data_IF_105875811465
#
_entry.id   IF_105875811465
#
_cell.length_a   1.000
_cell.length_b   1.000
_cell.length_c   1.000
_cell.angle_alpha   90.00
_cell.angle_beta   90.00
_cell.angle_gamma   90.00
#
_symmetry.space_group_name_H-M   'P 1'
#
loop_
_entity.id
_entity.type
_entity.pdbx_description
1 polymer ?
#
# COMPACT_ATOMS: atom_id res chain seq x y z
N UNK A 1 -11.62 -19.83 -12.75
CA UNK A 1 -10.79 -18.60 -12.46
C UNK A 1 -11.00 -17.31 -12.25
N UNK A 2 -11.02 -17.63 -10.92
CA UNK A 2 -11.25 -16.57 -9.66
C UNK A 2 -10.13 -15.38 -9.91
N UNK A 3 -10.31 -14.10 -10.32
CA UNK A 3 -9.42 -13.11 -9.92
C UNK A 3 -9.83 -13.08 -8.19
N UNK A 4 -8.85 -13.17 -7.65
CA UNK A 4 -8.75 -13.25 -5.98
C UNK A 4 -8.25 -11.44 -6.50
N UNK A 5 -9.24 -10.27 -6.98
CA UNK A 5 -8.76 -8.83 -7.00
C UNK A 5 -9.38 -9.11 -5.38
N UNK A 6 -7.38 -8.89 -4.57
CA UNK A 6 -7.00 -8.56 -3.23
C UNK A 6 -7.69 -6.98 -3.01
N UNK A 7 -9.11 -7.37 -2.95
CA UNK A 7 -10.22 -6.38 -1.81
C UNK A 7 -8.98 -6.06 -0.15
N UNK A 8 -8.82 -5.75 -0.63
CA UNK A 8 -8.31 -5.63 1.14
C UNK A 8 -9.30 -6.16 1.91
N UNK A 9 -8.57 -7.52 2.46
CA UNK A 9 -9.79 -8.33 3.12
C UNK A 9 -9.84 -7.67 4.60
N UNK A 10 -10.54 -6.57 4.78
CA UNK A 10 -10.69 -5.96 6.22
C UNK A 10 -11.02 -7.14 7.44
N UNK A 11 -11.49 -7.89 7.11
CA UNK A 11 -11.72 -9.21 7.82
C UNK A 11 -10.95 -9.90 8.28
N UNK A 12 -9.56 -9.65 7.61
CA UNK A 12 -8.03 -10.33 8.50
C UNK A 12 -7.96 -10.05 9.88
N UNK A 13 -8.28 -10.61 10.82
CA UNK A 13 -8.20 -10.51 12.24
C UNK A 13 -7.67 -9.32 12.54
N UNK A 14 -7.70 -8.17 13.41
CA UNK A 14 -6.92 -7.48 13.66
C UNK A 14 -5.45 -7.50 14.43
N UNK A 15 -4.27 -7.79 13.54
CA UNK A 15 -3.28 -7.98 13.49
C UNK A 15 -2.34 -6.34 14.33
N UNK A 16 -2.58 -6.31 15.56
CA UNK A 16 -2.09 -5.25 15.81
C UNK A 16 -0.54 -4.89 15.19
N UNK A 17 0.44 -6.10 15.10
CA UNK A 17 1.70 -5.82 14.98
C UNK A 17 1.69 -5.33 13.13
N UNK A 18 0.54 -5.71 11.99
CA UNK A 18 0.96 -4.79 10.71
C UNK A 18 0.33 -3.45 10.70
N UNK A 19 1.19 -2.45 10.67
CA UNK A 19 1.10 -1.21 9.83
C UNK A 19 0.45 -1.11 8.62
N UNK A 20 -0.77 -0.54 7.60
CA UNK A 20 -1.37 -0.45 6.26
C UNK A 20 -0.95 0.85 6.75
N UNK A 21 -0.20 1.37 5.10
CA UNK A 21 -0.17 2.43 4.31
C UNK A 21 -0.93 2.86 3.22
N UNK A 22 -1.60 3.21 2.70
CA UNK A 22 -2.93 3.68 1.97
C UNK A 22 -2.12 5.46 1.08
N UNK A 23 -2.15 4.74 0.15
CA UNK A 23 -1.36 5.97 -0.78
C UNK A 23 -2.24 6.37 -1.66
N UNK A 24 -3.13 6.95 -2.29
CA UNK A 24 -4.24 7.35 -2.65
C UNK A 24 -4.32 9.13 -3.36
N UNK A 25 -3.94 9.23 -4.71
CA UNK A 25 -3.64 10.41 -5.45
C UNK A 25 -3.50 9.86 -6.50
N UNK A 26 -3.03 10.69 -7.70
CA UNK A 26 -2.44 10.76 -9.19
C UNK A 26 -1.63 10.16 -9.66
N UNK A 27 -1.19 9.03 -9.82
CA UNK A 27 -0.49 8.17 -10.32
C UNK A 27 0.99 8.73 -10.27
N UNK A 28 1.18 9.60 -10.79
CA UNK A 28 2.59 10.34 -10.51
C UNK A 28 2.99 10.85 -9.39
N UNK A 29 2.36 11.37 -8.25
CA UNK A 29 2.39 11.47 -7.12
C UNK A 29 2.84 10.03 -5.94
N UNK A 30 1.29 9.56 -6.03
CA UNK A 30 1.57 8.34 -5.53
C UNK A 30 2.91 7.58 -5.73
N UNK A 31 3.53 7.28 -7.74
CA UNK A 31 4.70 6.76 -7.53
C UNK A 31 6.04 7.55 -6.97
N UNK A 32 5.88 9.07 -6.97
CA UNK A 32 6.68 9.72 -6.15
C UNK A 32 6.93 9.41 -4.55
N UNK A 33 5.57 9.04 -4.18
CA UNK A 33 5.68 8.87 -2.67
C UNK A 33 6.52 7.85 -2.26
N UNK A 34 6.23 6.64 -3.15
CA UNK A 34 7.05 5.12 -3.43
C UNK A 34 8.52 5.24 -3.15
N UNK A 35 8.83 5.72 -4.26
CA UNK A 35 10.42 6.29 -4.60
C UNK A 35 11.06 7.18 -3.10
N UNK A 36 10.10 8.10 -2.66
CA UNK A 36 10.93 8.44 -1.75
C UNK A 36 10.64 7.65 -0.54
N UNK A 37 9.94 6.71 -0.33
CA UNK A 37 9.95 5.71 0.98
C UNK A 37 11.33 5.11 0.79
N UNK A 38 11.45 4.41 -0.77
CA UNK A 38 12.38 3.48 -0.92
C UNK A 38 13.62 4.41 -0.73
N UNK A 39 14.01 5.72 -1.00
CA UNK A 39 15.08 6.15 -0.81
C UNK A 39 15.34 6.50 0.55
N UNK A 40 14.61 6.52 1.67
CA UNK A 40 14.53 6.42 2.99
C UNK A 40 14.92 5.06 3.46
N UNK A 41 14.40 3.95 2.72
CA UNK A 41 14.61 2.66 3.16
C UNK A 41 13.64 2.08 3.98
N UNK A 42 12.60 2.83 3.90
CA UNK A 42 11.57 2.33 4.81
C UNK A 42 10.33 0.74 3.99
N UNK A 43 10.62 1.21 2.73
CA UNK A 43 10.16 0.23 2.18
C UNK A 43 10.65 -0.12 0.47
N UNK A 44 10.85 -1.12 -0.10
CA UNK A 44 10.69 -1.67 -1.16
C UNK A 44 9.82 -1.29 -2.62
N UNK A 45 9.57 -0.56 -3.54
CA UNK A 45 8.74 -0.55 -4.43
C UNK A 45 8.28 -1.89 -4.86
N UNK A 46 8.49 -3.00 -4.40
CA UNK A 46 7.82 -4.22 -5.03
C UNK A 46 6.44 -4.69 -3.54
N UNK A 47 7.21 -4.36 -2.36
CA UNK A 47 6.26 -4.31 -0.94
C UNK A 47 4.99 -3.94 -1.41
N UNK A 48 4.96 -2.70 -2.56
CA UNK A 48 3.03 -1.96 -2.58
C UNK A 48 2.52 -3.08 -3.01
N UNK A 49 1.69 -2.72 -2.89
CA UNK A 49 0.15 -3.54 -3.95
C UNK A 49 0.95 -2.97 -6.02
N UNK A 50 0.36 -3.97 -6.36
CA UNK A 50 0.31 -2.94 -7.81
C UNK A 50 -0.92 -2.02 -7.09
N UNK A 51 -0.65 -0.65 -8.63
CA UNK A 51 -2.07 0.40 -8.59
C UNK A 51 -3.25 0.26 -8.75
N UNK A 52 -4.08 0.04 -7.74
CA UNK A 52 -5.58 0.09 -7.63
C UNK A 52 -6.53 0.96 -8.56
N UNK A 53 -7.27 1.03 -8.72
CA UNK A 53 -7.98 1.73 -9.57
C UNK A 53 -8.84 2.51 -8.01
N UNK A 54 -9.20 3.76 -8.18
CA UNK A 54 -10.06 4.13 -7.42
C UNK A 54 -11.98 4.46 -7.91
N UNK A 55 -12.56 5.18 -7.48
CA UNK A 55 -14.19 5.90 -7.43
C UNK A 55 -13.64 6.59 -8.43
N UNK A 56 -12.82 7.20 -8.46
CA UNK A 56 -12.17 8.87 -8.99
C UNK A 56 -11.34 8.65 -10.29
N UNK A 57 -11.64 8.62 -11.38
CA UNK A 57 -11.11 8.02 -12.66
C UNK A 57 -9.27 8.74 -12.78
N UNK A 58 -8.92 9.81 -12.39
CA UNK A 58 -7.55 10.69 -12.57
C UNK A 58 -6.70 10.03 -11.27
N UNK A 59 -7.24 8.91 -10.42
CA UNK A 59 -6.99 8.67 -8.98
C UNK A 59 -6.41 7.10 -9.06
N UNK A 60 -5.41 6.69 -8.58
CA UNK A 60 -4.66 5.44 -7.76
C UNK A 60 -4.37 5.16 -6.42
N UNK A 61 -4.48 4.01 -6.45
CA UNK A 61 -4.33 3.63 -4.97
C UNK A 61 -3.53 2.72 -4.78
N UNK A 62 -2.33 2.76 -3.49
CA UNK A 62 -1.31 1.63 -3.57
C UNK A 62 -1.33 1.39 -2.20
N UNK A 63 -1.21 0.13 -1.45
CA UNK A 63 -1.21 -0.07 -0.51
C UNK A 63 0.37 -0.62 -0.08
N UNK A 64 0.94 -0.63 1.52
CA UNK A 64 1.94 -1.26 1.88
C UNK A 64 1.34 -2.02 3.25
N UNK A 65 1.88 -3.10 3.25
CA UNK A 65 1.40 -3.91 4.88
C UNK A 65 2.56 -4.17 5.13
N UNK A 66 3.14 -3.84 6.67
CA UNK A 66 4.47 -4.03 6.92
C UNK A 66 4.41 -4.45 8.33
N UNK A 67 4.92 -5.65 8.84
CA UNK A 67 5.32 -5.65 10.46
C UNK A 67 5.97 -4.94 10.64
N UNK A 68 5.74 -4.13 11.64
CA UNK A 68 6.58 -3.32 12.75
C UNK A 68 6.76 -3.57 14.06
N UNK A 69 8.26 -3.81 14.11
CA UNK A 69 8.91 -4.72 15.54
C UNK A 69 8.37 -3.04 16.29
N UNK A 70 7.87 -2.72 17.45
CA UNK A 70 8.01 -1.77 18.40
C UNK A 70 9.84 -1.35 19.00
N UNK A 71 10.30 -0.43 17.97
CA UNK A 71 11.65 -0.18 18.54
C UNK A 71 10.89 0.53 20.15
N UNK A 72 11.29 -0.33 21.13
CA UNK A 72 11.58 0.08 22.59
C UNK A 72 12.14 1.22 23.14
#
# INVERSE_FOLDING_TARGET
MTTEQTFLDLRDQANPDLLRVIAVGSARVVENYIMVQYQLGYAEPFEWSRPLPTVNPDEVMRILTKRINQVG
#
